data_IF_424455310109
#
_entry.id   IF_424455310109
#
_cell.length_a   1.000
_cell.length_b   1.000
_cell.length_c   1.000
_cell.angle_alpha   90.00
_cell.angle_beta   90.00
_cell.angle_gamma   90.00
#
_symmetry.space_group_name_H-M   'P 1'
#
loop_
_entity.id
_entity.type
_entity.pdbx_description
1 polymer ?
#
# COMPACT_ATOMS: atom_id res chain seq x y z
N UNK A 1 -34.48 8.47 -4.44
CA UNK A 1 -33.13 9.43 -4.14
C UNK A 1 -32.23 8.83 -4.67
N UNK A 2 -31.54 10.35 -5.07
CA UNK A 2 -30.32 9.74 -5.62
C UNK A 2 -29.45 10.76 -4.48
N UNK A 3 -28.50 9.89 -4.20
CA UNK A 3 -27.34 9.77 -2.71
C UNK A 3 -25.98 9.97 -3.62
N UNK A 4 -25.90 11.52 -4.60
CA UNK A 4 -24.53 11.80 -5.00
C UNK A 4 -23.36 11.65 -4.32
N UNK A 5 -23.14 10.39 -2.97
CA UNK A 5 -22.38 10.33 -1.94
C UNK A 5 -21.14 10.28 -2.82
N UNK A 6 -19.41 10.02 -3.03
CA UNK A 6 -18.05 9.71 -2.83
C UNK A 6 -17.97 9.18 -1.64
N UNK A 7 -17.53 7.89 -2.42
CA UNK A 7 -16.88 6.65 -0.96
C UNK A 7 -15.39 5.71 -1.85
N UNK A 8 -14.89 6.44 -0.63
CA UNK A 8 -13.36 5.24 -0.43
C UNK A 8 -13.20 4.23 0.37
N UNK A 9 -13.16 2.90 -0.10
CA UNK A 9 -13.08 1.99 0.46
C UNK A 9 -11.31 1.74 0.89
N UNK A 10 -11.26 1.10 1.84
CA UNK A 10 -10.44 1.02 2.37
C UNK A 10 -9.74 -0.59 3.21
N UNK A 11 -9.42 -1.35 2.35
CA UNK A 11 -9.19 -2.74 2.78
C UNK A 11 -7.80 -2.70 3.27
N UNK A 12 -7.13 -4.07 4.10
CA UNK A 12 -6.19 -4.33 4.99
C UNK A 12 -5.93 -5.99 4.34
N UNK A 13 -4.95 -6.90 3.56
CA UNK A 13 -4.40 -7.80 3.72
C UNK A 13 -2.73 -7.79 5.01
N UNK A 14 -2.88 -9.44 5.50
CA UNK A 14 -1.77 -9.76 5.55
C UNK A 14 -1.47 -11.21 5.01
N UNK A 15 -0.20 -11.42 4.41
CA UNK A 15 -0.33 -12.64 3.23
C UNK A 15 1.18 -12.89 3.87
N UNK A 16 0.81 -14.29 4.66
CA UNK A 16 1.59 -15.30 4.95
C UNK A 16 2.40 -16.20 4.71
N UNK A 17 3.98 -16.44 4.94
CA UNK A 17 4.46 -17.34 3.81
C UNK A 17 4.95 -16.83 2.43
N UNK A 18 4.90 -17.72 1.39
CA UNK A 18 5.23 -16.96 0.21
C UNK A 18 4.11 -16.80 -0.55
N UNK A 19 2.61 -16.89 -0.59
CA UNK A 19 2.20 -16.31 -1.18
C UNK A 19 1.69 -15.19 -2.36
N UNK A 20 2.31 -13.82 -1.99
CA UNK A 20 2.69 -12.89 -2.11
C UNK A 20 3.47 -12.39 -1.96
N UNK A 21 5.35 -11.71 -2.36
CA UNK A 21 6.12 -11.46 -2.14
C UNK A 21 6.31 -9.98 -2.44
N UNK A 22 7.40 -8.90 -2.22
CA UNK A 22 8.29 -7.83 -2.43
C UNK A 22 8.52 -7.92 -4.07
N UNK A 23 8.81 -9.53 -4.67
CA UNK A 23 8.39 -9.35 -6.16
C UNK A 23 7.71 -9.16 -6.94
N UNK A 24 7.02 -9.85 -6.33
CA UNK A 24 5.54 -9.76 -7.21
C UNK A 24 4.88 -8.05 -7.32
N UNK A 25 4.94 -7.75 -5.96
CA UNK A 25 4.89 -5.98 -5.46
C UNK A 25 5.57 -5.49 -6.97
N UNK A 26 7.18 -6.11 -7.18
CA UNK A 26 7.90 -4.96 -8.31
C UNK A 26 7.31 -5.37 -9.53
N UNK A 27 6.93 -6.81 -9.86
CA UNK A 27 6.61 -7.02 -10.75
C UNK A 27 4.69 -6.44 -11.77
N UNK A 28 4.40 -6.50 -10.36
CA UNK A 28 3.15 -6.17 -10.84
C UNK A 28 3.13 -4.41 -10.61
N UNK A 29 4.02 -3.58 -10.19
CA UNK A 29 4.46 -1.92 -10.31
C UNK A 29 4.94 -2.23 -11.90
N UNK A 30 5.26 -2.58 -12.10
CA UNK A 30 6.10 -2.52 -13.63
C UNK A 30 5.45 -2.86 -14.74
N UNK A 31 3.94 -3.33 -14.22
CA UNK A 31 2.80 -3.69 -15.32
C UNK A 31 2.88 -2.21 -16.44
N UNK A 32 1.98 -3.18 -17.50
CA UNK A 32 1.58 -1.87 -18.49
C UNK A 32 0.26 -1.14 -18.08
N UNK A 33 0.07 0.43 -17.44
CA UNK A 33 -0.53 1.00 -16.77
C UNK A 33 -0.54 1.25 -15.19
N UNK A 34 -0.14 0.43 -14.62
CA UNK A 34 0.13 0.87 -13.63
C UNK A 34 1.48 1.97 -12.86
N UNK A 35 0.93 2.55 -11.95
CA UNK A 35 2.14 3.81 -11.29
C UNK A 35 2.64 3.15 -10.07
N UNK A 36 3.91 3.53 -10.03
CA UNK A 36 4.66 2.72 -9.31
C UNK A 36 4.64 4.14 -8.38
N UNK A 37 4.51 3.76 -6.73
CA UNK A 37 4.74 4.10 -5.40
C UNK A 37 5.63 3.40 -4.30
N UNK A 38 6.00 4.30 -3.81
CA UNK A 38 7.35 4.38 -3.22
C UNK A 38 7.39 5.59 -1.76
N UNK A 39 7.68 5.15 -0.31
CA UNK A 39 7.71 5.28 0.94
C UNK A 39 8.47 4.80 1.60
N UNK A 40 10.01 5.12 1.87
CA UNK A 40 11.02 4.28 2.96
C UNK A 40 11.06 2.54 2.01
N UNK A 41 10.26 2.39 3.11
CA UNK A 41 10.31 0.70 2.58
C UNK A 41 9.54 0.29 2.17
N UNK A 42 8.33 0.99 1.87
CA UNK A 42 6.54 0.57 1.93
C UNK A 42 7.07 0.98 0.05
N UNK A 43 6.56 -0.34 -0.75
CA UNK A 43 6.47 -0.25 -2.40
C UNK A 43 4.95 -0.63 -2.44
N UNK A 44 4.70 -0.15 -3.84
CA UNK A 44 3.43 -0.40 -4.57
C UNK A 44 3.26 0.17 -5.40
N UNK A 45 2.08 0.28 -6.02
CA UNK A 45 1.33 1.07 -7.11
C UNK A 45 0.11 1.27 -7.04
N UNK A 46 -0.48 2.21 -7.95
CA UNK A 46 -1.50 2.75 -8.36
C UNK A 46 -1.89 2.11 -9.58
N UNK A 47 -3.01 1.02 -9.93
CA UNK A 47 -4.03 0.83 -11.10
C UNK A 47 -5.42 1.21 -11.23
N UNK A 48 -5.79 1.35 -12.35
CA UNK A 48 -7.46 1.50 -12.17
C UNK A 48 -7.93 2.83 -11.26
N UNK A 49 -8.50 2.12 -10.27
CA UNK A 49 -9.23 3.16 -9.49
C UNK A 49 -8.63 2.42 -8.21
N UNK A 50 -7.57 1.92 -8.17
CA UNK A 50 -6.75 1.55 -6.81
C UNK A 50 -5.61 1.43 -6.42
N UNK A 51 -4.57 1.97 -4.81
CA UNK A 51 -3.55 1.86 -4.88
C UNK A 51 -3.22 1.49 -3.79
N UNK A 52 -2.19 0.16 -4.38
CA UNK A 52 -1.73 -1.12 -3.37
C UNK A 52 -0.62 -0.04 -2.62
N UNK A 53 -0.65 -0.51 -1.61
CA UNK A 53 0.51 -0.21 -0.76
C UNK A 53 1.07 -0.99 0.14
N UNK A 54 2.48 -1.69 -0.15
CA UNK A 54 2.90 -3.05 0.79
C UNK A 54 3.93 -2.48 2.18
N UNK A 55 4.24 -3.47 3.16
CA UNK A 55 5.38 -3.19 3.50
C UNK A 55 5.81 -4.59 3.99
N UNK A 56 7.04 -5.16 3.91
CA UNK A 56 7.85 -6.41 4.55
C UNK A 56 7.53 -6.10 6.04
N UNK A 57 7.41 -7.04 6.66
CA UNK A 57 6.82 -7.43 8.35
C UNK A 57 7.40 -8.05 8.53
N UNK A 58 8.20 -9.45 7.98
CA UNK A 58 8.81 -10.41 8.64
C UNK A 58 10.10 -9.95 9.29
N UNK A 59 9.48 -10.18 10.49
CA UNK A 59 10.64 -10.51 11.86
C UNK A 59 11.66 -10.80 11.65
N UNK A 60 12.92 -10.67 12.14
CA UNK A 60 14.38 -11.23 11.89
C UNK A 60 14.30 -12.28 12.81
N UNK A 61 13.18 -12.68 13.87
CA UNK A 61 13.07 -13.98 14.81
C UNK A 61 11.60 -15.05 14.18
N UNK A 62 11.24 -14.37 13.32
CA UNK A 62 9.85 -15.24 13.06
C UNK A 62 10.30 -15.93 11.43
N UNK A 63 10.49 -16.89 11.26
CA UNK A 63 10.76 -17.39 10.31
C UNK A 63 9.36 -17.30 8.74
N UNK A 64 8.09 -16.89 9.41
CA UNK A 64 7.00 -16.62 8.53
C UNK A 64 7.66 -15.54 7.62
N UNK A 65 7.56 -15.78 6.51
CA UNK A 65 7.65 -13.77 5.35
C UNK A 65 6.12 -13.47 5.71
N UNK A 66 5.91 -12.40 5.88
CA UNK A 66 5.16 -11.84 6.26
C UNK A 66 5.22 -10.33 5.48
N UNK A 67 3.81 -9.93 4.65
CA UNK A 67 3.74 -8.49 3.62
C UNK A 67 2.66 -8.66 4.29
N UNK A 68 2.48 -7.24 4.92
CA UNK A 68 0.91 -6.46 5.22
C UNK A 68 0.81 -5.58 3.54
N UNK A 69 -0.73 -5.53 3.37
CA UNK A 69 -1.04 -4.83 1.98
C UNK A 69 -1.68 -3.71 2.82
N UNK A 70 -1.71 -2.34 2.32
CA UNK A 70 -3.41 -1.53 2.55
C UNK A 70 -3.76 -1.23 0.95
N UNK A 71 -5.16 -1.39 0.58
CA UNK A 71 -5.85 -0.76 -0.44
C UNK A 71 -6.98 0.31 -0.22
N UNK A 72 -6.43 1.35 -1.27
CA UNK A 72 -7.56 2.49 -1.22
C UNK A 72 -8.05 2.27 -2.74
N UNK A 73 -9.26 2.22 -2.73
CA UNK A 73 -10.11 2.24 -3.89
C UNK A 73 -10.81 3.62 -3.97
N UNK A 74 -10.79 4.35 -5.22
CA UNK A 74 -11.78 5.64 -5.14
C UNK A 74 -12.13 5.56 -6.27
N UNK A 75 -11.37 6.09 -7.16
CA UNK A 75 -12.16 6.44 -8.71
C UNK A 75 -11.07 6.48 -9.27
N UNK A 76 -11.37 5.65 -10.77
CA UNK A 76 -10.33 5.44 -11.64
C UNK A 76 -9.89 6.64 -12.49
N UNK A 77 -8.76 7.14 -12.64
CA UNK A 77 -7.47 7.67 -12.92
C UNK A 77 -5.96 7.76 -13.07
N UNK A 78 -5.74 8.49 -14.09
CA UNK A 78 -4.47 9.02 -14.34
C UNK A 78 -3.68 10.29 -13.65
N UNK A 79 -4.56 10.86 -12.69
CA UNK A 79 -4.51 12.02 -12.43
C UNK A 79 -3.49 11.84 -11.32
N UNK A 80 -1.86 12.16 -11.49
CA UNK A 80 -0.54 12.30 -10.40
C UNK A 80 -1.25 12.79 -9.36
N UNK A 81 -1.78 14.05 -9.01
CA UNK A 81 -2.53 14.48 -7.65
C UNK A 81 -3.30 13.40 -6.90
N UNK A 82 -4.22 12.95 -7.76
CA UNK A 82 -5.34 12.55 -7.39
C UNK A 82 -4.82 10.95 -6.39
N UNK A 83 -3.66 10.40 -7.67
CA UNK A 83 -2.66 9.48 -7.00
C UNK A 83 -2.08 9.45 -6.05
N UNK A 84 -1.41 10.58 -6.03
CA UNK A 84 -0.62 10.87 -4.91
C UNK A 84 -1.59 11.56 -3.29
N UNK A 85 -2.62 11.65 -3.26
CA UNK A 85 -3.58 11.43 -2.37
C UNK A 85 -3.50 10.39 -1.64
N UNK A 86 -4.15 9.27 -2.85
CA UNK A 86 -4.50 7.81 -2.83
C UNK A 86 -3.19 7.50 -1.83
N UNK A 87 -2.48 7.23 -2.35
CA UNK A 87 -1.10 6.99 -1.99
C UNK A 87 -0.42 7.66 -0.68
N UNK A 88 -0.55 8.81 -0.69
CA UNK A 88 -0.58 9.38 0.71
C UNK A 88 -1.71 8.37 2.22
N UNK A 89 -2.69 8.25 1.97
CA UNK A 89 -3.89 8.13 3.05
C UNK A 89 -3.52 5.91 2.77
N UNK A 90 -2.98 5.31 1.67
CA UNK A 90 -2.84 4.42 1.79
C UNK A 90 -1.25 4.36 2.94
N UNK A 91 -0.56 4.90 2.88
CA UNK A 91 0.57 4.91 3.53
C UNK A 91 0.38 5.20 5.20
N UNK A 92 -0.23 6.67 5.32
CA UNK A 92 -0.86 6.94 6.41
C UNK A 92 -1.61 5.73 7.32
N UNK A 93 -2.12 4.47 6.73
CA UNK A 93 -3.19 3.65 7.10
C UNK A 93 -2.09 2.75 7.29
N UNK A 94 -1.33 2.50 6.78
CA UNK A 94 -0.35 1.24 6.67
C UNK A 94 0.94 1.62 7.77
N UNK A 95 1.01 2.69 8.09
CA UNK A 95 1.75 3.26 9.29
C UNK A 95 0.70 2.92 10.89
N UNK A 96 -0.13 3.21 10.39
CA UNK A 96 -1.22 2.92 11.78
C UNK A 96 -1.09 1.74 12.53
N UNK A 97 -1.81 0.77 11.04
CA UNK A 97 -2.20 -1.14 11.25
C UNK A 97 -0.40 -1.20 11.31
N UNK A 98 0.58 -1.10 11.11
CA UNK A 98 1.90 -2.24 11.04
C UNK A 98 2.45 -1.84 12.37
N UNK A 99 2.05 -0.32 13.28
CA UNK A 99 2.70 -0.58 14.25
C UNK A 99 1.39 -0.87 15.50
N UNK A 100 0.55 -0.66 15.57
CA UNK A 100 -0.57 -0.80 16.24
C UNK A 100 -1.60 -2.54 16.33
N UNK A 101 -1.19 -3.27 15.22
CA UNK A 101 -2.32 -4.01 14.59
C UNK A 101 -1.17 -5.71 14.41
N UNK A 102 -0.08 -5.00 13.78
CA UNK A 102 0.98 -6.09 13.12
C UNK A 102 2.59 -6.38 14.22
N UNK A 103 2.25 -5.12 14.80
CA UNK A 103 4.38 -5.27 15.47
C UNK A 103 4.72 -5.61 14.75
N UNK A 104 5.00 -4.84 13.40
CA UNK A 104 5.93 -4.56 12.55
C UNK A 104 7.32 -3.92 13.19
N UNK A 105 8.55 -4.63 13.37
CA UNK A 105 9.38 -3.67 13.26
C UNK A 105 9.80 -3.08 12.39
N UNK A 106 9.38 -3.40 11.34
CA UNK A 106 9.65 -2.59 10.46
C UNK A 106 8.49 -1.45 9.36
N UNK A 107 7.84 -1.47 10.17
CA UNK A 107 6.94 -0.14 10.40
C UNK A 107 6.77 1.24 10.96
N UNK A 108 7.86 0.62 12.32
CA UNK A 108 8.59 2.21 12.83
C UNK A 108 9.69 2.97 11.71
N UNK A 109 10.14 2.20 10.90
CA UNK A 109 10.50 2.88 9.81
C UNK A 109 9.87 3.42 8.72
N UNK A 110 8.86 3.38 8.70
CA UNK A 110 7.68 4.64 7.64
C UNK A 110 8.06 5.84 7.50
N UNK A 111 8.82 6.41 6.72
CA UNK A 111 9.26 8.06 7.01
C UNK A 111 7.75 8.65 7.01
N UNK A 112 7.95 9.42 7.85
CA UNK A 112 6.51 10.63 7.83
C UNK A 112 7.05 11.67 6.14
N UNK A 113 5.45 11.54 5.74
CA UNK A 113 5.82 12.43 4.39
C UNK A 113 5.19 11.41 3.20
N UNK A 114 4.97 12.49 2.02
CA UNK A 114 4.36 11.90 1.14
C UNK A 114 5.00 10.77 0.31
N UNK A 115 4.55 9.73 -0.32
CA UNK A 115 4.99 8.77 -0.92
C UNK A 115 5.72 9.30 -2.44
N UNK A 116 6.45 8.92 -2.72
CA UNK A 116 7.09 9.78 -4.49
C UNK A 116 5.94 8.25 -5.18
N UNK A 117 4.78 9.08 -6.31
CA UNK A 117 4.30 8.58 -6.97
C UNK A 117 5.33 8.78 -8.92
N UNK A 118 5.49 7.57 -9.29
CA UNK A 118 6.12 7.55 -10.77
C UNK A 118 7.36 7.39 -10.62
#
# INVERSE_FOLDING_TARGET
MYGGGKSVTIKHSLYAGSDYTMKDVARDASSKGATRIALGEAKGFHEGDTTYLFVDCSSVQDETKALVEVDITYQKTTDRAVIQKMASLAADTLRLEAQKLWTCDGADGLPKGSPQVG
#
